data_IF_507759134606
#
_entry.id   IF_507759134606
#
_cell.length_a   1.000
_cell.length_b   1.000
_cell.length_c   1.000
_cell.angle_alpha   90.00
_cell.angle_beta   90.00
_cell.angle_gamma   90.00
#
_symmetry.space_group_name_H-M   'P 1'
#
loop_
_entity.id
_entity.type
_entity.pdbx_description
1 polymer ?
#
# COMPACT_ATOMS: atom_id res chain seq x y z
N UNK A 1 6.63 9.41 6.98
CA UNK A 1 7.10 9.39 8.03
C UNK A 1 6.00 8.85 9.19
N UNK A 2 4.74 9.42 8.65
CA UNK A 2 3.88 8.42 9.97
C UNK A 2 3.62 7.54 9.86
N UNK A 3 3.62 6.43 8.82
CA UNK A 3 3.93 4.99 8.45
C UNK A 3 5.21 4.41 9.34
N UNK A 4 6.46 5.31 8.80
CA UNK A 4 7.27 4.45 9.56
C UNK A 4 7.21 4.76 11.43
N UNK A 5 6.63 5.48 11.74
CA UNK A 5 6.37 6.17 13.29
C UNK A 5 5.70 4.84 13.37
N UNK A 6 4.43 4.41 13.08
CA UNK A 6 3.55 3.54 13.31
C UNK A 6 4.32 1.93 13.53
N UNK A 7 4.97 1.80 12.41
CA UNK A 7 5.04 0.29 12.39
C UNK A 7 6.97 0.20 13.21
N UNK A 8 7.27 1.42 13.64
CA UNK A 8 8.44 1.75 14.77
C UNK A 8 7.70 1.22 16.19
N UNK A 9 6.16 2.10 16.37
CA UNK A 9 5.69 1.92 17.54
C UNK A 9 5.04 0.57 18.16
N UNK A 10 4.69 -0.35 16.45
CA UNK A 10 4.23 -1.23 16.44
C UNK A 10 5.46 -2.64 17.03
N UNK A 11 6.81 -2.27 16.48
CA UNK A 11 7.69 -3.38 16.66
C UNK A 11 8.31 -2.75 18.33
N UNK A 12 8.13 -2.04 18.63
CA UNK A 12 8.24 -1.45 20.04
C UNK A 12 7.23 -2.36 20.92
N UNK A 13 6.01 -2.52 20.92
CA UNK A 13 4.77 -2.92 21.69
C UNK A 13 5.26 -4.45 21.89
N UNK A 14 5.53 -5.13 20.20
CA UNK A 14 5.90 -6.39 20.31
C UNK A 14 6.92 -6.99 20.81
N UNK A 15 7.89 -5.88 20.99
CA UNK A 15 9.43 -5.87 21.94
C UNK A 15 8.79 -6.21 23.39
N UNK A 16 7.89 -5.49 23.70
CA UNK A 16 7.50 -5.19 25.74
C UNK A 16 6.72 -6.98 25.57
N UNK A 17 6.03 -7.13 24.55
CA UNK A 17 5.21 -8.38 24.74
C UNK A 17 5.64 -9.55 24.75
N UNK A 18 6.86 -9.51 23.77
CA UNK A 18 7.62 -11.12 23.83
C UNK A 18 8.64 -10.70 24.94
N UNK A 19 9.48 -9.92 25.87
CA UNK A 19 9.69 -9.38 27.23
C UNK A 19 9.09 -10.01 28.22
N UNK A 20 7.84 -9.58 28.15
CA UNK A 20 7.19 -10.08 29.19
C UNK A 20 6.32 -11.53 28.95
N UNK A 21 6.39 -12.13 27.84
CA UNK A 21 5.64 -13.61 27.71
C UNK A 21 7.35 -14.01 28.50
N UNK A 22 8.52 -13.73 27.84
CA UNK A 22 9.91 -14.28 28.13
C UNK A 22 9.84 -14.56 30.21
N UNK A 23 9.92 -13.47 30.80
CA UNK A 23 9.62 -12.90 31.88
C UNK A 23 9.28 -14.05 32.77
N UNK A 24 7.39 -13.76 32.49
CA UNK A 24 6.54 -14.90 32.89
C UNK A 24 6.59 -15.96 32.68
N UNK A 25 7.59 -16.81 31.58
CA UNK A 25 7.45 -18.44 31.84
C UNK A 25 8.77 -18.57 32.44
N UNK A 26 10.27 -17.63 32.36
CA UNK A 26 11.44 -18.04 33.27
C UNK A 26 11.22 -17.69 34.67
N UNK A 27 10.80 -17.03 35.15
CA UNK A 27 10.88 -16.53 36.57
C UNK A 27 9.60 -16.99 37.27
N UNK A 28 8.21 -17.03 36.59
CA UNK A 28 6.99 -17.58 37.25
C UNK A 28 6.59 -18.83 36.80
N UNK A 29 6.10 -19.12 35.57
CA UNK A 29 5.95 -20.71 35.38
C UNK A 29 6.64 -21.70 35.67
N UNK A 30 8.35 -21.53 35.30
CA UNK A 30 9.39 -22.43 35.45
C UNK A 30 9.63 -22.50 37.25
N UNK A 31 9.23 -21.66 38.27
CA UNK A 31 9.24 -22.19 39.71
C UNK A 31 8.48 -22.61 40.24
N UNK A 32 7.04 -22.14 39.80
CA UNK A 32 5.71 -23.21 39.90
C UNK A 32 5.61 -24.79 39.88
N UNK A 33 6.20 -24.88 38.84
CA UNK A 33 6.68 -26.20 37.97
C UNK A 33 7.07 -26.91 38.87
N UNK A 34 8.98 -26.57 39.28
CA UNK A 34 9.45 -27.16 40.56
C UNK A 34 8.74 -27.28 41.42
N UNK A 35 7.93 -26.83 42.08
CA UNK A 35 7.40 -26.80 43.06
C UNK A 35 5.77 -27.53 43.53
N UNK A 36 6.06 -28.03 42.03
CA UNK A 36 4.40 -28.73 41.91
C UNK A 36 4.52 -30.11 41.64
N UNK A 37 5.79 -30.82 41.36
CA UNK A 37 6.49 -31.76 40.85
C UNK A 37 5.53 -33.38 41.25
N UNK A 38 5.04 -33.34 42.73
CA UNK A 38 4.36 -33.89 42.88
C UNK A 38 3.17 -34.25 42.62
N UNK A 39 2.35 -32.89 42.10
CA UNK A 39 1.25 -33.00 41.74
C UNK A 39 0.85 -32.90 40.16
N UNK A 40 0.93 -34.25 39.95
CA UNK A 40 0.47 -34.32 38.19
C UNK A 40 -0.48 -33.57 37.49
N UNK A 41 -1.26 -33.20 37.72
CA UNK A 41 -2.55 -32.63 37.40
C UNK A 41 -2.12 -30.65 37.34
N UNK A 42 -1.88 -30.57 38.64
CA UNK A 42 -0.95 -29.17 38.33
C UNK A 42 0.32 -28.93 37.50
N UNK A 43 0.87 -29.62 37.32
CA UNK A 43 1.87 -29.25 36.62
C UNK A 43 1.47 -29.68 34.88
N UNK A 44 0.44 -30.65 34.73
CA UNK A 44 0.23 -30.77 33.19
C UNK A 44 -0.59 -29.08 33.01
N UNK A 45 -0.89 -28.81 33.70
CA UNK A 45 -1.67 -27.57 33.69
C UNK A 45 -0.98 -26.23 33.44
N UNK A 46 0.35 -26.59 33.82
CA UNK A 46 1.49 -25.62 33.88
C UNK A 46 1.92 -25.59 32.83
N UNK A 47 2.35 -26.81 32.20
CA UNK A 47 3.28 -26.96 30.94
C UNK A 47 2.52 -26.48 29.90
N UNK A 48 1.09 -26.94 30.15
CA UNK A 48 -0.05 -26.14 28.88
C UNK A 48 0.10 -24.83 28.45
N UNK A 49 0.15 -24.16 29.88
CA UNK A 49 0.40 -22.35 30.04
C UNK A 49 1.20 -22.53 29.18
N UNK A 50 2.31 -22.55 29.22
CA UNK A 50 4.05 -23.07 28.65
C UNK A 50 3.81 -23.10 27.23
N UNK A 51 3.49 -23.98 26.97
CA UNK A 51 3.43 -24.30 25.36
C UNK A 51 2.29 -23.05 24.57
N UNK A 52 1.18 -22.73 25.01
CA UNK A 52 0.57 -21.69 24.64
C UNK A 52 1.32 -20.28 24.71
N UNK A 53 2.33 -19.83 25.77
CA UNK A 53 2.78 -18.67 25.68
C UNK A 53 4.09 -18.97 24.86
N UNK A 54 4.47 -19.87 24.80
CA UNK A 54 5.66 -20.48 23.39
C UNK A 54 5.17 -20.32 22.31
N UNK A 55 3.91 -20.53 22.10
CA UNK A 55 3.28 -20.34 20.64
C UNK A 55 2.97 -19.09 20.44
N UNK A 56 2.48 -18.12 21.41
CA UNK A 56 2.07 -16.83 21.35
C UNK A 56 3.30 -16.25 20.79
N UNK A 57 4.30 -16.17 21.47
CA UNK A 57 6.12 -15.57 21.04
C UNK A 57 6.62 -16.16 19.90
N UNK A 58 6.12 -16.90 19.57
CA UNK A 58 6.82 -17.53 18.24
C UNK A 58 5.89 -16.59 17.13
N UNK A 59 4.31 -16.62 17.03
CA UNK A 59 3.73 -15.90 16.56
C UNK A 59 3.87 -14.19 16.44
N UNK A 60 3.97 -13.42 17.52
CA UNK A 60 4.42 -12.29 17.93
C UNK A 60 6.04 -12.12 16.97
N UNK A 61 7.07 -12.99 17.55
CA UNK A 61 8.17 -13.02 16.88
C UNK A 61 8.10 -12.63 15.27
N UNK A 62 7.24 -13.42 14.39
CA UNK A 62 6.78 -13.57 13.00
C UNK A 62 6.12 -12.34 12.48
N UNK A 63 5.17 -12.12 13.37
CA UNK A 63 5.06 -10.47 13.11
C UNK A 63 5.78 -9.07 12.94
N UNK A 64 6.73 -9.17 14.13
CA UNK A 64 7.65 -8.77 14.46
C UNK A 64 8.77 -8.50 13.12
N UNK A 65 8.94 -9.71 12.87
CA UNK A 65 9.92 -9.79 11.65
C UNK A 65 9.56 -9.42 10.69
N UNK A 66 8.24 -9.43 10.08
CA UNK A 66 7.68 -8.98 9.03
C UNK A 66 7.83 -7.73 9.35
N UNK A 67 6.43 -6.73 10.31
CA UNK A 67 7.14 -5.60 10.05
C UNK A 67 7.86 -4.92 10.12
N UNK A 68 10.00 -5.88 10.29
CA UNK A 68 11.42 -4.89 10.39
C UNK A 68 11.48 -5.21 8.85
N UNK A 69 10.79 -6.44 8.45
CA UNK A 69 11.36 -6.44 6.71
C UNK A 69 10.67 -5.33 6.25
N UNK A 70 9.36 -4.69 6.34
CA UNK A 70 8.54 -3.66 5.54
C UNK A 70 9.46 -2.41 6.10
N UNK A 71 10.04 -2.20 7.09
CA UNK A 71 10.92 -1.02 7.26
C UNK A 71 12.05 -0.75 6.72
N UNK A 72 12.81 -2.26 6.82
CA UNK A 72 14.05 -2.27 5.90
C UNK A 72 14.18 -2.30 4.42
N UNK A 73 12.66 -2.92 3.97
CA UNK A 73 12.74 -3.52 2.14
C UNK A 73 11.73 -2.18 1.60
N UNK A 74 11.03 -1.83 2.33
CA UNK A 74 10.26 -0.29 2.20
C UNK A 74 10.56 0.81 2.38
N UNK A 75 10.86 1.26 3.55
CA UNK A 75 11.10 2.44 4.22
C UNK A 75 12.62 2.86 4.66
N UNK A 76 13.69 1.40 4.16
CA UNK A 76 14.99 1.87 5.05
C UNK A 76 15.45 2.80 4.40
N UNK A 77 15.60 2.84 3.27
CA UNK A 77 16.11 4.49 2.46
C UNK A 77 15.55 5.74 3.17
N UNK A 78 14.02 5.52 3.07
CA UNK A 78 13.25 6.95 3.35
C UNK A 78 13.50 7.32 4.96
N UNK A 79 14.29 6.37 5.96
CA UNK A 79 14.21 6.54 7.44
C UNK A 79 15.71 7.42 7.60
N UNK A 80 16.73 7.31 6.74
CA UNK A 80 17.62 8.08 6.63
C UNK A 80 17.72 9.89 6.04
N UNK A 81 16.42 9.58 5.58
CA UNK A 81 16.08 11.35 4.88
C UNK A 81 15.27 12.58 5.75
N UNK A 82 16.13 13.18 5.81
CA UNK A 82 15.46 13.60 7.20
C UNK A 82 15.41 15.48 6.41
N UNK A 83 16.40 16.01 5.51
CA UNK A 83 16.31 16.75 5.39
C UNK A 83 15.84 17.05 3.39
N UNK A 84 15.23 17.94 3.28
CA UNK A 84 14.87 18.30 1.75
C UNK A 84 15.69 17.94 0.46
N UNK A 85 16.97 18.16 0.96
CA UNK A 85 18.07 18.05 0.36
C UNK A 85 18.42 16.73 -0.13
N UNK A 86 18.31 15.99 0.86
CA UNK A 86 18.35 14.34 1.06
C UNK A 86 17.55 13.69 0.49
N UNK A 87 16.26 14.41 0.12
CA UNK A 87 14.84 13.50 -0.65
C UNK A 87 15.15 13.74 -1.71
N UNK A 88 15.56 14.95 -2.41
CA UNK A 88 15.64 15.70 -3.64
C UNK A 88 17.21 14.86 -4.41
N UNK A 89 18.34 14.46 -3.81
CA UNK A 89 19.11 13.41 -3.89
C UNK A 89 18.86 12.30 -4.24
N UNK A 90 18.09 11.69 -3.23
CA UNK A 90 17.74 10.30 -3.04
C UNK A 90 16.64 9.75 -4.17
N UNK A 91 15.05 10.64 -4.61
CA UNK A 91 14.55 10.78 -6.20
C UNK A 91 15.15 10.54 -7.43
N UNK A 92 16.64 10.74 -7.42
CA UNK A 92 17.60 10.84 -8.97
C UNK A 92 17.91 9.62 -9.00
N UNK A 93 18.06 8.77 -7.67
CA UNK A 93 18.82 7.48 -7.46
C UNK A 93 17.92 6.42 -8.12
N UNK A 94 18.51 5.55 -8.79
CA UNK A 94 17.66 4.13 -9.34
C UNK A 94 17.14 3.45 -8.38
N UNK A 95 17.72 3.97 -7.10
CA UNK A 95 16.68 3.01 -5.93
C UNK A 95 15.73 3.51 -5.53
N UNK A 96 15.25 4.84 -6.04
CA UNK A 96 13.55 5.40 -5.69
C UNK A 96 12.67 5.15 -6.99
N UNK A 97 11.73 4.29 -6.26
CA UNK A 97 10.46 3.98 -7.28
C UNK A 97 9.16 4.57 -7.17
N UNK A 98 8.62 5.11 -7.97
CA UNK A 98 7.56 6.16 -7.53
C UNK A 98 6.49 4.51 -7.51
N UNK A 99 5.83 5.11 -6.31
CA UNK A 99 5.26 4.39 -6.24
C UNK A 99 3.40 4.80 -6.37
N UNK A 100 2.16 4.36 -5.71
CA UNK A 100 1.02 5.02 -6.09
C UNK A 100 0.77 5.99 -5.54
N UNK A 101 1.37 6.37 -4.30
CA UNK A 101 1.64 7.86 -3.46
C UNK A 101 2.25 8.51 -4.06
N UNK A 102 3.46 8.38 -4.43
CA UNK A 102 4.22 9.24 -5.43
C UNK A 102 3.80 9.74 -6.78
N UNK A 103 3.03 8.97 -7.55
CA UNK A 103 2.31 9.25 -8.56
C UNK A 103 0.60 10.41 -7.86
N UNK A 104 -0.34 10.08 -6.85
CA UNK A 104 -1.32 11.11 -6.60
C UNK A 104 -0.68 12.39 -6.39
N UNK A 105 0.66 12.06 -5.81
CA UNK A 105 1.29 14.34 -5.38
C UNK A 105 1.57 14.36 -6.59
N UNK A 106 2.47 13.99 -7.88
CA UNK A 106 2.88 14.02 -9.27
C UNK A 106 1.57 15.16 -9.66
N UNK A 107 -0.09 13.91 -9.59
CA UNK A 107 -0.88 14.49 -10.54
C UNK A 107 -1.60 15.77 -9.88
N UNK A 108 -1.67 15.75 -8.18
CA UNK A 108 -1.96 17.08 -7.79
C UNK A 108 -0.86 18.03 -8.35
N UNK A 109 0.34 18.08 -7.85
CA UNK A 109 1.26 19.54 -8.14
C UNK A 109 1.24 19.57 -9.69
N UNK A 110 1.23 19.07 -11.10
CA UNK A 110 0.77 19.06 -11.96
C UNK A 110 -0.46 19.59 -12.23
N UNK A 111 -1.32 18.91 -11.83
CA UNK A 111 -2.77 19.37 -12.28
C UNK A 111 -3.38 18.26 -13.52
N UNK A 112 -2.79 16.99 -13.28
CA UNK A 112 -2.49 16.11 -14.95
C UNK A 112 -3.19 14.54 -14.02
N UNK A 113 -3.59 13.70 -14.96
CA UNK A 113 -3.91 12.33 -14.62
C UNK A 113 -3.28 11.49 -15.20
N UNK A 114 -2.34 10.45 -14.35
CA UNK A 114 -1.91 9.22 -14.78
C UNK A 114 -2.79 8.02 -15.47
N UNK A 115 -2.92 7.94 -16.30
CA UNK A 115 -4.25 6.38 -16.72
C UNK A 115 -2.90 5.16 -17.33
N UNK A 116 -3.20 4.54 -15.95
CA UNK A 116 -1.90 3.38 -15.78
C UNK A 116 -2.42 2.23 -16.49
N UNK A 117 -2.05 1.56 -17.15
CA UNK A 117 -2.09 0.25 -17.98
C UNK A 117 -0.76 -1.02 -17.67
N UNK A 118 -1.84 -2.27 -16.81
CA UNK A 118 -0.96 -2.89 -16.55
C UNK A 118 -0.59 -4.07 -17.87
N UNK A 119 0.61 -4.06 -18.33
CA UNK A 119 1.16 -5.26 -19.15
C UNK A 119 0.59 -6.51 -19.08
N UNK A 120 0.93 -7.08 -17.51
CA UNK A 120 1.10 -8.12 -16.98
C UNK A 120 -0.53 -8.59 -17.12
N UNK A 121 -1.34 -7.73 -16.80
CA UNK A 121 -3.22 -8.06 -17.04
C UNK A 121 -3.31 -8.28 -17.86
N UNK A 122 -2.82 -6.87 -19.12
CA UNK A 122 -3.25 -7.68 -20.41
C UNK A 122 -3.16 -9.20 -20.93
N UNK A 123 -1.54 -9.05 -20.81
CA UNK A 123 -1.04 -10.38 -21.26
C UNK A 123 -2.08 -11.74 -20.43
N UNK A 124 -1.99 -11.95 -19.23
CA UNK A 124 -3.02 -12.77 -18.61
C UNK A 124 -4.45 -13.12 -19.15
N UNK A 125 -5.16 -12.12 -19.91
CA UNK A 125 -6.35 -11.45 -20.15
C UNK A 125 -7.16 -10.95 -19.42
N UNK A 126 -6.55 -10.76 -17.99
CA UNK A 126 -7.20 -10.01 -16.70
C UNK A 126 -7.91 -8.62 -17.01
N UNK A 127 -8.67 -8.05 -18.63
CA UNK A 127 -9.34 -6.93 -18.59
C UNK A 127 -9.83 -6.50 -17.54
N UNK A 128 -10.38 -6.75 -16.48
CA UNK A 128 -10.87 -5.87 -15.28
C UNK A 128 -10.00 -5.13 -14.62
N UNK A 129 -8.44 -6.15 -14.49
CA UNK A 129 -6.99 -5.29 -13.67
C UNK A 129 -6.12 -4.87 -14.93
N UNK A 130 -6.48 -4.18 -15.76
CA UNK A 130 -5.72 -3.88 -16.97
C UNK A 130 -5.45 -2.21 -16.61
N UNK A 131 -6.64 -1.77 -15.93
CA UNK A 131 -6.32 -0.18 -15.58
C UNK A 131 -6.36 -0.35 -14.17
N UNK A 132 -5.19 -0.10 -13.96
CA UNK A 132 -4.15 0.39 -12.43
C UNK A 132 -4.89 2.10 -12.53
N UNK A 133 -6.11 1.74 -11.05
CA UNK A 133 -7.03 3.28 -10.90
C UNK A 133 -6.12 4.30 -9.97
N UNK A 134 -5.18 3.59 -8.80
CA UNK A 134 -4.36 4.60 -7.74
C UNK A 134 -5.26 4.51 -6.65
N UNK A 135 -4.63 5.22 -5.90
CA UNK A 135 -5.50 6.06 -4.77
C UNK A 135 -5.66 7.70 -4.80
N UNK A 136 -6.83 7.56 -3.94
CA UNK A 136 -7.35 8.69 -3.61
C UNK A 136 -6.05 10.09 -2.88
N UNK A 137 -5.99 10.78 -2.83
CA UNK A 137 -5.06 11.68 -1.65
C UNK A 137 -6.60 12.10 -1.03
N UNK A 138 -5.80 12.24 0.61
CA UNK A 138 -6.85 13.29 1.58
C UNK A 138 -7.70 14.09 0.84
N UNK A 139 -6.75 14.77 0.06
CA UNK A 139 -6.89 15.94 0.02
C UNK A 139 -7.75 16.25 -1.52
N UNK A 140 -7.93 15.55 -2.58
CA UNK A 140 -9.14 14.96 -3.30
C UNK A 140 -10.09 14.53 -3.05
N UNK A 141 -10.22 13.72 -1.54
CA UNK A 141 -11.18 13.03 -1.03
C UNK A 141 -11.92 13.81 -0.35
N UNK A 142 -11.28 15.05 0.09
CA UNK A 142 -12.45 16.11 1.28
C UNK A 142 -12.63 16.97 0.08
N UNK A 143 -12.15 17.52 -0.83
CA UNK A 143 -13.16 18.34 -2.21
C UNK A 143 -13.48 17.51 -2.63
N UNK A 144 -13.95 15.85 -2.90
CA UNK A 144 -14.42 15.40 -3.75
C UNK A 144 -14.82 15.66 -5.47
N UNK A 145 -13.32 16.12 -5.72
CA UNK A 145 -13.42 17.12 -7.25
C UNK A 145 -11.94 16.55 -7.35
N UNK A 146 -11.49 16.73 -8.76
CA UNK A 146 -10.28 16.43 -9.47
C UNK A 146 -10.28 17.14 -10.66
N UNK A 147 -9.92 17.74 -11.42
CA UNK A 147 -10.14 18.42 -12.64
C UNK A 147 -8.74 18.66 -13.02
N UNK A 148 -8.44 18.20 -13.84
CA UNK A 148 -6.85 17.40 -14.64
C UNK A 148 -7.37 18.08 -15.67
N UNK A 149 -5.88 19.06 -15.82
CA UNK A 149 -5.69 19.71 -17.28
C UNK A 149 -5.71 19.25 -18.58
N UNK A 150 -4.80 18.03 -17.85
CA UNK A 150 -3.91 16.59 -18.93
C UNK A 150 -4.34 15.41 -18.49
N UNK A 151 -3.94 14.60 -19.55
CA UNK A 151 -3.89 13.40 -19.31
C UNK A 151 -2.83 12.49 -19.85
N UNK A 152 -1.86 11.68 -19.25
CA UNK A 152 -0.72 11.18 -19.49
C UNK A 152 -1.18 9.82 -19.16
N UNK A 153 -0.91 8.81 -20.30
CA UNK A 153 -1.09 7.36 -20.48
C UNK A 153 0.22 6.73 -20.48
N UNK A 154 0.36 5.44 -19.46
CA UNK A 154 1.36 4.74 -19.26
C UNK A 154 1.06 3.31 -19.22
N UNK A 155 2.03 2.73 -19.35
CA UNK A 155 2.13 1.39 -19.49
C UNK A 155 3.22 0.72 -18.16
N UNK A 156 2.62 -0.06 -17.26
CA UNK A 156 3.29 -0.72 -16.15
C UNK A 156 3.93 -1.85 -15.93
N UNK A 157 5.18 -2.14 -16.46
CA UNK A 157 5.78 -4.21 -16.68
C UNK A 157 5.81 -4.36 -15.19
N UNK A 158 5.22 -4.18 -14.43
CA UNK A 158 5.80 -4.50 -12.20
C UNK A 158 6.87 -3.81 -12.00
N UNK A 159 7.69 -3.12 -12.80
CA UNK A 159 9.26 -2.56 -11.92
C UNK A 159 9.19 -1.58 -13.02
N UNK A 160 8.22 -0.84 -13.84
CA UNK A 160 9.11 -0.46 -15.03
C UNK A 160 8.01 0.63 -15.97
N UNK A 161 7.65 1.80 -15.81
CA UNK A 161 6.26 2.63 -16.40
C UNK A 161 7.02 3.04 -17.89
N UNK A 162 6.23 3.08 -18.63
CA UNK A 162 6.67 3.07 -20.43
C UNK A 162 5.42 4.24 -20.66
N UNK A 163 6.06 5.54 -21.08
CA UNK A 163 5.15 6.46 -21.96
C UNK A 163 4.42 5.97 -23.23
N UNK A 164 3.03 6.08 -23.40
CA UNK A 164 2.32 5.84 -24.52
C UNK A 164 2.11 7.01 -24.91
N UNK A 165 2.30 6.83 -26.53
CA UNK A 165 2.11 7.94 -27.48
C UNK A 165 1.33 7.37 -28.93
N UNK A 166 0.40 7.98 -28.67
CA UNK A 166 -1.59 8.10 -29.67
C UNK A 166 -1.58 8.88 -30.59
N UNK A 167 -1.78 9.03 -32.52
CA UNK A 167 -1.81 9.85 -32.66
C UNK A 167 -0.48 10.75 -32.93
N UNK A 168 0.49 10.70 -32.79
CA UNK A 168 1.87 11.50 -32.52
C UNK A 168 1.88 12.42 -31.12
N UNK A 169 1.04 12.25 -30.22
CA UNK A 169 0.82 12.49 -28.77
C UNK A 169 1.00 11.70 -27.99
N UNK A 170 1.28 12.32 -26.73
CA UNK A 170 2.11 11.81 -25.55
C UNK A 170 1.07 12.34 -24.21
N UNK A 171 0.33 13.40 -24.13
CA UNK A 171 -0.38 14.12 -23.66
C UNK A 171 -1.44 14.28 -24.12
N UNK A 172 -2.40 14.43 -23.25
CA UNK A 172 -3.99 14.51 -23.86
C UNK A 172 -5.16 15.36 -22.91
N UNK A 173 -5.76 15.60 -23.84
CA UNK A 173 -6.86 16.41 -23.47
C UNK A 173 -7.81 15.77 -22.84
N UNK A 174 -8.48 15.70 -22.29
CA UNK A 174 -9.88 14.39 -21.62
C UNK A 174 -10.51 14.11 -23.39
N UNK A 175 -10.71 14.63 -24.00
CA UNK A 175 -11.65 14.15 -25.53
C UNK A 175 -10.41 13.75 -26.37
N UNK A 176 -8.89 13.57 -26.26
CA UNK A 176 -8.26 13.13 -27.16
C UNK A 176 -7.76 11.81 -26.82
N UNK A 177 -8.20 11.30 -25.14
CA UNK A 177 -8.24 9.92 -24.89
C UNK A 177 -9.15 9.06 -25.63
N UNK A 178 -8.00 8.22 -26.11
CA UNK A 178 -8.41 7.24 -26.87
C UNK A 178 -9.94 6.08 -26.47
N UNK A 179 -10.98 6.50 -27.12
CA UNK A 179 -12.71 5.56 -26.56
C UNK A 179 -12.54 4.31 -26.04
N UNK A 180 -11.47 4.02 -26.03
CA UNK A 180 -11.70 2.19 -25.79
C UNK A 180 -11.10 2.60 -24.14
N UNK A 181 -10.22 3.44 -23.87
CA UNK A 181 -9.14 3.85 -22.66
C UNK A 181 -10.39 4.28 -21.52
N UNK A 182 -11.33 5.30 -22.18
CA UNK A 182 -12.68 5.93 -21.44
C UNK A 182 -13.43 4.71 -20.91
N UNK A 183 -13.88 3.76 -21.86
CA UNK A 183 -14.64 2.90 -21.57
C UNK A 183 -14.15 2.02 -20.86
N UNK A 184 -13.10 1.79 -20.25
CA UNK A 184 -12.20 0.83 -18.95
C UNK A 184 -12.71 1.36 -18.36
N UNK A 185 -12.57 2.83 -18.37
CA UNK A 185 -12.17 4.23 -16.72
C UNK A 185 -13.72 3.90 -16.40
N UNK A 186 -14.83 3.57 -17.14
CA UNK A 186 -16.21 3.90 -16.84
C UNK A 186 -16.28 2.90 -16.79
N UNK A 187 -16.17 1.48 -16.83
CA UNK A 187 -16.69 0.64 -16.22
C UNK A 187 -15.91 0.35 -14.67
N UNK A 188 -14.77 0.75 -14.94
CA UNK A 188 -14.01 0.92 -13.46
C UNK A 188 -15.25 1.49 -12.36
N UNK A 189 -15.54 2.65 -12.60
CA UNK A 189 -16.12 3.93 -11.83
C UNK A 189 -17.63 3.26 -11.53
N UNK A 190 -17.97 2.15 -12.17
CA UNK A 190 -19.47 1.45 -12.09
C UNK A 190 -19.08 0.42 -11.24
N UNK A 191 -18.17 -0.15 -11.23
CA UNK A 191 -17.39 -1.35 -10.36
C UNK A 191 -17.57 -0.19 -8.55
N UNK A 192 -17.17 0.80 -8.41
CA UNK A 192 -16.86 1.75 -7.49
C UNK A 192 -15.38 1.75 -6.80
N UNK A 193 -14.75 0.97 -8.15
CA UNK A 193 -12.99 0.61 -7.91
C UNK A 193 -12.57 1.66 -9.18
N UNK A 194 -12.61 3.15 -9.05
CA UNK A 194 -11.71 3.84 -10.10
C UNK A 194 -10.76 5.01 -9.18
N UNK A 195 -10.65 4.41 -8.35
CA UNK A 195 -9.92 5.56 -7.64
C UNK A 195 -10.20 7.11 -7.52
N UNK A 196 -8.73 7.73 -8.02
CA UNK A 196 -9.58 9.56 -8.61
C UNK A 196 -10.63 9.81 -9.67
N UNK A 197 -10.51 8.54 -10.43
CA UNK A 197 -11.43 8.62 -11.46
C UNK A 197 -12.81 8.99 -11.19
N UNK A 198 -13.19 8.43 -10.49
CA UNK A 198 -14.20 8.96 -9.65
C UNK A 198 -15.26 10.37 -9.20
N UNK A 199 -14.19 11.36 -9.84
CA UNK A 199 -14.43 12.67 -8.50
C UNK A 199 -13.80 13.27 -9.81
N UNK A 200 -13.70 12.86 -11.04
CA UNK A 200 -13.65 13.42 -12.21
C UNK A 200 -14.55 13.92 -12.86
N UNK A 201 -15.22 15.33 -13.33
CA UNK A 201 -16.35 15.33 -13.74
C UNK A 201 -16.47 14.89 -15.04
N UNK A 202 -15.32 15.33 -15.93
CA UNK A 202 -15.68 14.63 -17.61
C UNK A 202 -15.98 13.28 -17.61
N UNK A 203 -15.37 12.41 -16.63
CA UNK A 203 -16.07 10.88 -16.26
C UNK A 203 -17.77 10.84 -16.16
N UNK A 204 -17.78 11.53 -15.22
CA UNK A 204 -19.22 11.54 -14.41
C UNK A 204 -20.37 12.61 -15.65
N UNK A 205 -19.66 13.11 -15.92
CA UNK A 205 -20.83 13.62 -17.24
C UNK A 205 -20.84 12.11 -18.42
N UNK A 206 -19.84 11.95 -18.68
CA UNK A 206 -19.43 10.78 -19.63
C UNK A 206 -21.02 9.58 -19.40
N UNK A 207 -20.68 9.40 -17.92
CA UNK A 207 -21.65 8.13 -17.81
C UNK A 207 -23.09 8.37 -17.77
N UNK A 208 -23.70 9.57 -17.08
CA UNK A 208 -24.91 10.63 -17.61
C UNK A 208 -25.38 10.47 -18.81
N UNK A 209 -24.42 10.88 -19.77
CA UNK A 209 -24.88 10.83 -21.48
C UNK A 209 -24.94 9.43 -22.18
N UNK A 210 -24.44 9.03 -21.77
CA UNK A 210 -25.11 7.35 -22.17
C UNK A 210 -25.39 6.54 -21.31
N UNK A 211 -26.04 7.09 -20.39
CA UNK A 211 -27.42 6.76 -19.36
C UNK A 211 -27.67 5.88 -18.62
N UNK A 212 -26.10 5.82 -17.74
CA UNK A 212 -25.51 4.68 -16.88
C UNK A 212 -26.32 5.29 -15.37
N UNK A 213 -26.84 6.61 -15.09
CA UNK A 213 -26.80 6.73 -14.19
C UNK A 213 -27.87 7.71 -14.27
#
# INVERSE_FOLDING_TARGET
RQLFTDLSGTINEYNRELQEIKTKIETDLNKRAKQVKNNKFELRSILNEIKELKDKHKIILKSKQTAQSMINDDIGDFAQIDTIEKFREFIQTPGFWADSWAITILEELLNVKFIILSERSYIENDLHNVLLCGEISEKIAAKKSFAPVHYIITTFSGNHYKLVEYKNKRIFKFFEIPYHIKTLILNKCLERNSGSFSVISEFNDMKTNIGLI
#
